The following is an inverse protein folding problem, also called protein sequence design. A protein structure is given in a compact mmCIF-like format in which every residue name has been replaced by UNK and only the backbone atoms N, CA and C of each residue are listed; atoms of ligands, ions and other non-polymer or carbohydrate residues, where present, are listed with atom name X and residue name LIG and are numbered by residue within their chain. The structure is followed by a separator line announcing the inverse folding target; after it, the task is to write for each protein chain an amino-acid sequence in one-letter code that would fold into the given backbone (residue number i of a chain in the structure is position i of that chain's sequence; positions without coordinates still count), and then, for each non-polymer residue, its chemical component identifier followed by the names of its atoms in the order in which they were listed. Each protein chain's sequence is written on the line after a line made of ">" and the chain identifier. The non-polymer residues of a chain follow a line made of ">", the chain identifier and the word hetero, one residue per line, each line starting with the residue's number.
data_IF_202644065899
#
_entry.id   IF_202644065899
#
_cell.length_a   1.000
_cell.length_b   1.000
_cell.length_c   1.000
_cell.angle_alpha   90.00
_cell.angle_beta   90.00
_cell.angle_gamma   90.00
#
_symmetry.space_group_name_H-M   'P 1'
#
loop_
_entity.id
_entity.type
_entity.pdbx_description
1 polymer ?
#
# COMPACT_ATOMS: atom_id res chain seq x y z
N UNK A 1 16.74 -18.85 -23.08
CA UNK A 1 15.88 -18.60 -22.09
C UNK A 1 15.85 -17.86 -20.88
N UNK A 2 16.38 -19.04 -20.14
CA UNK A 2 17.10 -18.38 -18.73
C UNK A 2 18.25 -17.49 -18.85
N UNK A 3 18.98 -17.30 -19.95
CA UNK A 3 20.34 -16.74 -20.05
C UNK A 3 19.78 -14.96 -20.12
N UNK A 4 18.73 -14.85 -20.83
CA UNK A 4 18.00 -13.41 -21.18
C UNK A 4 17.28 -12.98 -19.96
N UNK A 5 16.56 -13.67 -19.36
CA UNK A 5 16.20 -13.46 -18.08
C UNK A 5 17.24 -13.10 -16.81
N UNK A 6 18.56 -13.52 -16.98
CA UNK A 6 19.52 -13.76 -15.76
C UNK A 6 20.35 -12.20 -16.66
N UNK A 7 20.43 -12.39 -17.76
CA UNK A 7 21.14 -11.09 -17.95
C UNK A 7 20.62 -9.28 -17.93
N UNK A 8 19.51 -9.65 -17.72
CA UNK A 8 18.50 -8.85 -17.36
C UNK A 8 17.91 -8.10 -16.23
N UNK A 9 18.21 -9.38 -15.18
CA UNK A 9 17.87 -9.50 -14.16
C UNK A 9 18.93 -8.75 -12.57
N UNK A 10 19.86 -9.67 -13.21
CA UNK A 10 21.30 -9.82 -11.68
C UNK A 10 22.40 -8.81 -12.34
N UNK A 11 22.12 -7.76 -12.96
CA UNK A 11 22.81 -6.50 -13.43
C UNK A 11 23.45 -6.29 -11.99
N UNK A 12 24.60 -6.68 -11.63
CA UNK A 12 25.27 -6.24 -10.03
C UNK A 12 25.27 -5.09 -9.62
N UNK A 13 24.03 -4.09 -9.68
CA UNK A 13 23.98 -3.03 -8.81
C UNK A 13 23.15 -2.51 -8.34
N UNK A 14 22.78 -2.44 -6.93
CA UNK A 14 21.96 -2.13 -6.04
C UNK A 14 20.82 -1.21 -6.51
N UNK A 15 19.15 -1.72 -6.96
CA UNK A 15 18.54 -1.11 -7.50
C UNK A 15 17.99 -1.58 -8.83
N UNK A 16 18.59 -3.00 -9.63
CA UNK A 16 18.68 -3.36 -10.59
C UNK A 16 17.52 -4.56 -10.68
N UNK A 17 16.99 -5.48 -9.64
CA UNK A 17 16.25 -5.97 -9.61
C UNK A 17 14.76 -5.38 -10.02
N UNK A 18 14.72 -5.44 -11.45
CA UNK A 18 13.19 -5.11 -11.62
C UNK A 18 12.20 -5.93 -12.15
N UNK A 19 11.37 -5.27 -11.41
CA UNK A 19 9.58 -5.69 -11.13
C UNK A 19 9.33 -6.64 -12.35
N UNK A 20 8.32 -7.21 -12.52
CA UNK A 20 8.03 -8.67 -13.96
C UNK A 20 7.53 -7.54 -14.79
N UNK A 21 6.67 -6.48 -14.86
CA UNK A 21 6.72 -5.53 -15.82
C UNK A 21 8.11 -4.45 -16.43
N UNK A 22 8.68 -4.18 -15.46
CA UNK A 22 9.65 -3.64 -16.39
C UNK A 22 10.60 -4.97 -16.80
N UNK A 23 10.74 -6.12 -16.20
CA UNK A 23 11.59 -6.85 -17.29
C UNK A 23 10.93 -7.06 -18.39
N UNK A 24 9.71 -7.29 -18.57
CA UNK A 24 8.67 -7.55 -19.53
C UNK A 24 8.97 -6.58 -20.71
N UNK A 25 9.02 -5.18 -20.47
CA UNK A 25 8.94 -4.23 -21.53
C UNK A 25 10.31 -3.93 -21.63
N UNK A 26 11.34 -4.40 -20.90
CA UNK A 26 12.70 -4.10 -21.58
C UNK A 26 13.18 -5.17 -22.47
N UNK A 27 12.75 -6.62 -22.54
CA UNK A 27 12.98 -7.68 -23.47
C UNK A 27 12.23 -8.14 -24.62
N UNK A 28 10.54 -7.64 -24.23
CA UNK A 28 9.79 -8.10 -25.28
C UNK A 28 10.44 -7.40 -26.84
N UNK A 29 10.68 -6.00 -26.97
CA UNK A 29 11.16 -6.13 -28.19
C UNK A 29 12.50 -6.47 -29.20
N UNK A 30 13.26 -7.41 -28.38
CA UNK A 30 14.23 -8.11 -29.17
C UNK A 30 14.26 -9.54 -28.41
N UNK A 31 13.20 -10.18 -27.72
CA UNK A 31 12.59 -11.38 -27.90
C UNK A 31 11.28 -11.85 -27.52
N UNK A 32 10.83 -12.91 -28.35
CA UNK A 32 9.98 -13.26 -28.03
C UNK A 32 10.19 -14.81 -27.45
N UNK A 33 8.53 -15.54 -26.82
CA UNK A 33 8.55 -16.88 -26.63
C UNK A 33 7.10 -17.38 -25.87
N UNK A 34 6.95 -18.73 -26.47
CA UNK A 34 5.36 -18.91 -25.60
C UNK A 34 5.79 -18.23 -24.17
N UNK A 35 4.72 -18.16 -23.62
CA UNK A 35 5.00 -17.27 -21.94
C UNK A 35 5.40 -17.31 -21.30
N UNK A 36 5.88 -16.03 -22.30
CA UNK A 36 7.38 -15.48 -21.62
C UNK A 36 6.86 -14.54 -20.51
N UNK A 37 5.71 -13.91 -20.46
CA UNK A 37 5.74 -12.47 -19.28
C UNK A 37 4.92 -13.79 -17.55
N UNK A 38 4.87 -15.12 -18.12
CA UNK A 38 4.55 -16.02 -16.93
C UNK A 38 5.81 -16.23 -16.55
N UNK A 39 7.19 -16.85 -16.83
CA UNK A 39 8.31 -17.17 -16.83
C UNK A 39 9.11 -16.17 -16.35
N UNK A 40 8.60 -14.88 -16.76
CA UNK A 40 9.47 -13.21 -15.96
C UNK A 40 9.08 -13.29 -14.74
N UNK A 41 7.53 -14.32 -14.34
CA UNK A 41 7.18 -13.93 -13.02
C UNK A 41 7.58 -14.90 -12.42
N UNK A 42 7.53 -16.70 -12.52
CA UNK A 42 8.32 -17.07 -11.98
C UNK A 42 9.74 -16.96 -11.60
N UNK A 43 10.58 -16.44 -12.85
CA UNK A 43 12.01 -16.15 -12.32
C UNK A 43 12.13 -14.80 -11.19
N UNK A 44 11.61 -13.85 -11.33
CA UNK A 44 11.50 -12.83 -10.16
C UNK A 44 11.36 -13.08 -9.41
N UNK A 45 10.00 -14.07 -9.07
CA UNK A 45 9.75 -14.91 -7.81
C UNK A 45 10.61 -15.51 -7.00
N UNK A 46 11.09 -16.43 -8.01
CA UNK A 46 12.58 -17.06 -7.78
C UNK A 46 13.69 -16.08 -6.94
N UNK A 47 13.68 -15.12 -7.20
CA UNK A 47 14.83 -14.18 -6.37
C UNK A 47 14.55 -13.50 -5.26
N UNK A 48 15.38 -14.20 -4.02
CA UNK A 48 15.45 -14.10 -2.84
C UNK A 48 15.44 -12.14 -2.30
N UNK A 49 16.11 -11.43 -3.19
CA UNK A 49 16.09 -10.17 -2.41
C UNK A 49 14.97 -9.29 -3.74
N UNK A 50 14.03 -9.60 -4.43
CA UNK A 50 13.08 -9.04 -4.97
C UNK A 50 11.66 -9.20 -3.91
N UNK A 51 11.78 -10.57 -3.16
CA UNK A 51 11.19 -11.21 -2.41
C UNK A 51 11.22 -10.71 -1.29
N UNK A 52 12.41 -9.96 -0.80
CA UNK A 52 12.12 -9.87 0.48
C UNK A 52 11.90 -8.37 0.44
N UNK A 53 12.13 -7.51 -0.68
CA UNK A 53 12.42 -6.06 -1.24
C UNK A 53 10.44 -6.04 -1.24
N UNK A 54 9.72 -6.83 -1.51
CA UNK A 54 8.46 -6.45 -2.04
C UNK A 54 8.01 -6.78 -0.55
N UNK A 55 8.49 -7.83 0.33
CA UNK A 55 7.87 -7.61 1.57
C UNK A 55 8.00 -6.14 2.17
N UNK A 56 8.94 -5.65 2.36
CA UNK A 56 9.67 -4.62 2.88
C UNK A 56 8.70 -3.45 2.53
N UNK A 57 8.28 -3.31 1.24
CA UNK A 57 7.70 -2.19 0.35
C UNK A 57 6.05 -1.96 1.18
N UNK A 58 6.04 -3.63 1.11
CA UNK A 58 4.56 -3.80 2.25
C UNK A 58 4.51 -3.08 3.40
N UNK A 59 5.43 -3.13 3.95
CA UNK A 59 5.65 -2.84 5.91
C UNK A 59 5.98 -1.96 5.93
N UNK A 60 6.46 -1.06 5.01
CA UNK A 60 7.15 0.64 5.06
C UNK A 60 5.78 1.81 5.65
N UNK A 61 5.37 0.77 4.41
CA UNK A 61 3.88 1.74 4.44
C UNK A 61 2.63 1.71 5.34
N UNK A 62 2.81 0.58 6.13
CA UNK A 62 2.12 0.15 7.41
C UNK A 62 2.25 0.13 8.90
N UNK A 63 2.86 1.54 9.01
CA UNK A 63 2.91 1.95 10.48
C UNK A 63 1.49 2.32 10.79
N UNK A 64 -0.10 1.14 10.45
CA UNK A 64 -0.98 1.16 11.47
C UNK A 64 -0.11 0.60 13.17
N UNK A 65 0.21 2.21 13.86
CA UNK A 65 -0.10 1.48 14.95
C UNK A 65 -1.09 1.07 15.26
N UNK A 66 -1.53 0.03 16.11
CA UNK A 66 -2.72 -0.50 16.65
C UNK A 66 -3.06 0.62 17.92
N UNK A 67 -2.66 2.03 17.62
CA UNK A 67 -2.74 2.84 18.87
C UNK A 67 -4.06 2.68 19.22
N UNK A 68 -5.01 1.74 20.38
CA UNK A 68 -6.14 2.43 21.11
C UNK A 68 -6.63 3.68 20.65
N UNK A 69 -7.64 3.73 20.13
CA UNK A 69 -8.16 5.13 20.59
C UNK A 69 -8.88 5.19 21.36
N UNK A 70 -8.90 6.93 22.00
CA UNK A 70 -9.50 7.19 23.38
C UNK A 70 -10.81 7.57 23.26
N UNK A 71 -11.82 8.07 24.00
CA UNK A 71 -13.08 8.81 23.59
C UNK A 71 -12.85 10.14 24.13
N UNK A 72 -13.25 10.85 22.75
CA UNK A 72 -12.20 12.21 22.81
C UNK A 72 -11.12 12.81 22.04
N UNK A 73 -10.48 11.72 21.47
CA UNK A 73 -9.26 11.96 20.47
C UNK A 73 -10.08 12.50 19.13
N UNK A 74 -9.28 13.04 18.46
CA UNK A 74 -9.53 13.69 17.12
C UNK A 74 -8.93 12.98 16.29
N UNK A 75 -9.43 12.59 15.45
CA UNK A 75 -8.84 11.73 14.27
C UNK A 75 -9.23 12.28 12.59
N UNK A 76 -8.72 11.82 11.93
CA UNK A 76 -8.94 12.10 10.56
C UNK A 76 -9.04 10.67 9.98
N UNK A 77 -10.18 11.07 8.91
CA UNK A 77 -10.69 9.83 8.10
C UNK A 77 -10.37 9.36 6.49
N UNK A 78 -10.09 8.53 6.18
CA UNK A 78 -9.33 8.15 5.14
C UNK A 78 -10.40 7.98 3.74
N UNK A 79 -10.54 9.19 3.00
CA UNK A 79 -11.32 9.37 1.76
C UNK A 79 -10.83 7.87 1.24
N UNK A 80 -11.87 7.13 0.64
CA UNK A 80 -11.95 6.37 -0.76
C UNK A 80 -12.08 6.43 -2.27
N UNK A 81 -11.51 5.68 -3.08
CA UNK A 81 -11.46 6.48 -3.91
C UNK A 81 -10.70 7.51 -4.54
N UNK A 82 -10.11 7.87 -3.91
CA UNK A 82 -9.32 9.37 -4.36
C UNK A 82 -8.02 9.01 -5.58
N UNK A 83 -7.93 9.07 -6.08
CA UNK A 83 -6.73 8.50 -7.24
C UNK A 83 -6.07 10.09 -8.05
N UNK A 84 -6.53 11.39 -7.16
CA UNK A 84 -5.80 12.43 -8.43
C UNK A 84 -4.61 13.04 -7.18
N UNK A 85 -3.45 12.45 -7.34
CA UNK A 85 -2.42 13.07 -6.75
C UNK A 85 -2.12 14.61 -5.94
N UNK A 86 -3.40 15.07 -5.75
CA UNK A 86 -3.13 16.69 -5.39
C UNK A 86 -4.72 16.38 -4.08
N UNK A 87 -5.20 15.49 -3.92
CA UNK A 87 -6.55 15.25 -3.14
C UNK A 87 -6.01 15.07 -1.42
N UNK A 88 -6.52 15.72 -0.72
CA UNK A 88 -6.72 15.68 0.34
C UNK A 88 -6.86 14.06 0.98
N UNK A 89 -6.34 13.35 1.17
CA UNK A 89 -6.19 11.87 1.42
C UNK A 89 -7.31 11.63 2.90
N UNK A 90 -7.60 12.39 3.45
CA UNK A 90 -8.24 12.61 4.61
C UNK A 90 -9.56 13.65 4.76
N UNK A 91 -10.49 13.11 5.35
CA UNK A 91 -11.34 13.80 5.85
C UNK A 91 -11.45 14.37 7.79
N UNK A 92 -11.54 15.59 8.20
CA UNK A 92 -11.68 15.92 9.29
C UNK A 92 -10.85 16.98 9.52
N UNK A 93 -10.76 17.39 11.13
CA UNK A 93 -11.13 16.41 12.23
C UNK A 93 -12.78 15.90 12.89
N UNK A 94 -12.39 14.86 13.42
CA UNK A 94 -13.52 13.71 14.15
C UNK A 94 -13.46 13.44 15.09
N UNK A 95 -14.35 13.78 16.05
CA UNK A 95 -14.13 13.31 17.59
C UNK A 95 -14.48 11.97 17.64
N UNK A 96 -14.04 11.30 18.44
CA UNK A 96 -14.07 9.95 18.71
C UNK A 96 -15.48 9.78 20.19
N UNK A 97 -16.45 9.69 19.74
CA UNK A 97 -17.70 9.59 20.84
C UNK A 97 -18.26 8.28 21.67
N UNK A 98 -17.55 7.22 21.12
CA UNK A 98 -17.94 5.78 21.25
C UNK A 98 -16.70 4.48 20.82
N UNK A 99 -16.38 4.12 21.76
CA UNK A 99 -15.93 2.79 21.31
C UNK A 99 -17.03 1.33 20.94
N UNK A 100 -17.11 1.33 19.61
CA UNK A 100 -18.40 0.00 19.64
C UNK A 100 -17.49 -1.14 20.06
N UNK A 101 -16.88 -1.51 19.05
CA UNK A 101 -15.15 -2.99 19.60
C UNK A 101 -13.47 -2.27 19.29
N UNK A 102 -13.09 -3.86 19.49
CA UNK A 102 -12.12 -2.53 19.54
C UNK A 102 -10.84 -2.37 18.16
N UNK A 103 -11.84 -2.53 16.96
CA UNK A 103 -11.72 -2.30 15.61
C UNK A 103 -12.74 -0.95 14.90
N UNK A 104 -13.78 -0.58 15.69
CA UNK A 104 -14.82 0.27 15.49
C UNK A 104 -14.71 1.12 16.12
N UNK A 105 -14.52 2.44 15.67
CA UNK A 105 -15.43 3.68 16.79
C UNK A 105 -16.14 4.48 15.96
N UNK A 106 -17.50 5.33 16.75
CA UNK A 106 -18.31 5.92 16.27
C UNK A 106 -17.66 7.89 16.48
N UNK A 107 -17.89 8.07 15.00
CA UNK A 107 -17.07 9.54 15.12
C UNK A 107 -18.21 10.82 15.13
N UNK A 108 -17.96 11.60 15.58
CA UNK A 108 -18.79 13.14 15.62
C UNK A 108 -18.35 14.01 14.90
N UNK A 109 -18.53 14.88 13.81
CA UNK A 109 -17.82 16.10 13.20
C UNK A 109 -18.10 17.18 14.34
N UNK A 110 -17.00 17.44 15.10
CA UNK A 110 -17.31 18.91 16.01
C UNK A 110 -17.95 20.39 15.32
N UNK A 111 -18.32 20.35 14.01
CA UNK A 111 -18.69 21.56 13.44
C UNK A 111 -20.16 21.04 13.10
N UNK A 112 -20.77 19.76 13.05
CA UNK A 112 -21.73 19.62 12.02
C UNK A 112 -22.08 18.33 13.17
N UNK A 113 -23.18 18.35 13.97
CA UNK A 113 -23.71 17.60 14.95
C UNK A 113 -24.13 16.46 14.64
N UNK A 114 -25.15 16.72 13.27
CA UNK A 114 -25.61 15.60 12.77
C UNK A 114 -24.53 14.65 11.76
N UNK A 115 -23.38 14.83 11.72
CA UNK A 115 -22.43 14.22 10.75
C UNK A 115 -21.75 12.87 12.37
N UNK A 116 -22.94 11.85 12.31
CA UNK A 116 -22.41 11.08 13.14
C UNK A 116 -22.03 9.41 11.99
N UNK A 117 -20.99 8.70 12.41
CA UNK A 117 -20.99 7.28 11.51
C UNK A 117 -19.54 6.68 12.20
N UNK A 118 -19.85 5.45 12.06
CA UNK A 118 -19.05 4.15 12.39
C UNK A 118 -17.92 3.92 11.37
N UNK A 119 -16.57 3.77 12.16
CA UNK A 119 -15.35 3.61 11.49
C UNK A 119 -14.43 2.62 11.91
N UNK A 120 -14.19 1.45 10.86
CA UNK A 120 -12.90 0.75 11.41
C UNK A 120 -11.48 1.60 11.10
N UNK A 121 -10.56 1.42 12.27
CA UNK A 121 -9.40 1.79 13.14
C UNK A 121 -8.47 1.93 11.75
N UNK A 122 -8.71 0.70 11.10
CA UNK A 122 -7.78 1.14 9.35
C UNK A 122 -8.28 2.04 8.69
N UNK A 123 -9.01 3.13 8.60
CA UNK A 123 -9.50 3.98 7.99
C UNK A 123 -9.00 5.31 9.08
N UNK A 124 -8.85 4.83 10.42
CA UNK A 124 -8.41 6.45 11.16
C UNK A 124 -6.60 6.60 11.31
N UNK A 125 -6.87 7.58 11.16
CA UNK A 125 -5.73 8.20 11.58
C UNK A 125 -5.37 9.57 12.97
N UNK A 126 -5.00 9.43 13.54
CA UNK A 126 -4.79 10.58 14.82
C UNK A 126 -4.35 11.90 14.20
N UNK A 127 -4.77 12.91 14.45
CA UNK A 127 -4.43 14.28 14.25
C UNK A 127 -2.79 14.64 15.26
N UNK A 128 -1.79 14.95 14.68
CA UNK A 128 -0.54 15.12 15.49
C UNK A 128 -0.52 16.46 15.77
#
# INVERSE_FOLDING_TARGET
>A
MYDVLLAYHDSSLKGEHLGNNQMYYKIRNSYYWPRMYEDIIEFVKSCSTCTIDRYSRRNYGDYRINETYIIGDFVYVKRLGLNYKLASKYNGPYQIIQQLNESIYRLQNPNELNEIFNVHTSRLRRCY
#
